data_IF_753917438355
#
_entry.id   IF_753917438355
#
_cell.length_a   1.000
_cell.length_b   1.000
_cell.length_c   1.000
_cell.angle_alpha   90.00
_cell.angle_beta   90.00
_cell.angle_gamma   90.00
#
_symmetry.space_group_name_H-M   'P 1'
#
loop_
_entity.id
_entity.type
_entity.pdbx_description
1 polymer ?
#
# COMPACT_ATOMS: atom_id res chain seq x y z
N UNK A 1 -6.06 -16.10 -27.68
CA UNK A 1 -6.39 -17.03 -26.47
C UNK A 1 -5.83 -16.75 -25.42
N UNK A 2 -7.01 -16.74 -24.45
CA UNK A 2 -7.39 -15.78 -22.95
C UNK A 2 -6.74 -16.28 -22.32
N UNK A 3 -5.50 -15.55 -21.89
CA UNK A 3 -4.36 -15.82 -21.01
C UNK A 3 -5.01 -16.24 -20.11
N UNK A 4 -6.28 -15.72 -19.27
CA UNK A 4 -6.73 -15.84 -17.67
C UNK A 4 -8.06 -16.93 -18.09
N UNK A 5 -8.23 -17.29 -16.72
CA UNK A 5 -9.23 -18.30 -16.69
C UNK A 5 -10.20 -17.37 -16.49
N UNK A 6 -11.81 -18.15 -16.81
CA UNK A 6 -12.91 -17.49 -16.24
C UNK A 6 -13.36 -17.48 -14.46
N UNK A 7 -12.55 -18.48 -13.71
CA UNK A 7 -12.22 -18.46 -12.12
C UNK A 7 -11.70 -16.82 -12.01
N UNK A 8 -10.36 -16.49 -12.84
CA UNK A 8 -9.82 -15.79 -12.01
C UNK A 8 -10.68 -14.01 -12.90
N UNK A 9 -10.73 -13.97 -14.04
CA UNK A 9 -12.17 -12.56 -14.30
C UNK A 9 -13.39 -12.76 -13.73
N UNK A 10 -14.09 -13.79 -12.56
CA UNK A 10 -15.03 -14.12 -11.87
C UNK A 10 -14.22 -13.43 -10.41
N UNK A 11 -12.75 -13.55 -9.97
CA UNK A 11 -12.60 -13.15 -8.65
C UNK A 11 -11.81 -11.74 -8.81
N UNK A 12 -11.92 -11.09 -9.94
CA UNK A 12 -11.58 -9.90 -9.78
C UNK A 12 -12.99 -8.89 -10.07
N UNK A 13 -13.74 -9.48 -10.73
CA UNK A 13 -14.93 -8.99 -10.35
C UNK A 13 -15.54 -8.46 -9.31
N UNK A 14 -15.81 -9.66 -8.49
CA UNK A 14 -16.08 -9.58 -7.37
C UNK A 14 -15.75 -8.88 -6.57
N UNK A 15 -14.08 -8.76 -6.28
CA UNK A 15 -13.35 -7.92 -5.57
C UNK A 15 -13.61 -6.67 -6.12
N UNK A 16 -13.36 -5.92 -7.00
CA UNK A 16 -13.61 -4.67 -7.92
C UNK A 16 -14.91 -3.87 -8.18
N UNK A 17 -15.82 -4.79 -8.41
CA UNK A 17 -17.15 -4.28 -8.63
C UNK A 17 -17.78 -2.69 -8.35
N UNK A 18 -17.08 -2.82 -7.05
CA UNK A 18 -17.64 -1.37 -6.51
C UNK A 18 -16.88 -0.51 -6.60
N UNK A 19 -15.76 -0.52 -7.50
CA UNK A 19 -14.66 0.65 -7.83
C UNK A 19 -14.38 0.96 -8.92
N UNK A 20 -15.90 0.36 -10.07
CA UNK A 20 -16.08 0.59 -11.01
C UNK A 20 -14.79 0.44 -12.11
N UNK A 21 -14.31 -0.99 -12.16
CA UNK A 21 -12.94 -1.08 -12.71
C UNK A 21 -13.05 -1.45 -14.21
N UNK A 22 -12.44 -1.22 -14.89
CA UNK A 22 -11.76 -1.01 -16.44
C UNK A 22 -10.83 -1.97 -16.83
N UNK A 23 -11.50 -3.25 -17.31
CA UNK A 23 -10.18 -4.24 -17.54
C UNK A 23 -9.89 -3.93 -18.90
N UNK A 24 -8.55 -3.96 -19.03
CA UNK A 24 -7.78 -3.76 -20.36
C UNK A 24 -6.91 -4.82 -20.90
N UNK A 25 -6.62 -4.92 -22.05
CA UNK A 25 -5.42 -6.42 -22.34
C UNK A 25 -5.83 -7.77 -22.09
N UNK A 26 -7.44 -8.46 -22.47
CA UNK A 26 -7.77 -9.31 -21.88
C UNK A 26 -7.44 -9.89 -20.30
N UNK A 27 -7.75 -8.57 -19.37
CA UNK A 27 -7.86 -9.06 -18.27
C UNK A 27 -5.99 -8.82 -17.43
N UNK A 28 -5.24 -8.28 -18.25
CA UNK A 28 -3.70 -8.16 -17.90
C UNK A 28 -3.43 -6.84 -17.43
N UNK A 29 -4.67 -5.97 -17.22
CA UNK A 29 -4.92 -4.71 -16.80
C UNK A 29 -6.05 -4.38 -16.18
N UNK A 30 -5.93 -3.92 -14.97
CA UNK A 30 -6.93 -3.28 -14.80
C UNK A 30 -6.69 -2.03 -14.08
N UNK A 31 -7.51 -1.21 -14.41
CA UNK A 31 -7.36 0.17 -13.72
C UNK A 31 -9.54 0.79 -12.94
N UNK A 32 -9.02 1.74 -11.88
CA UNK A 32 -9.62 1.87 -10.87
C UNK A 32 -9.35 2.77 -10.15
N UNK A 33 -10.68 3.56 -9.40
CA UNK A 33 -10.28 5.07 -8.64
C UNK A 33 -10.44 3.85 -7.45
N UNK A 34 -9.69 4.87 -6.23
CA UNK A 34 -9.59 4.44 -4.74
C UNK A 34 -9.06 5.73 -4.17
N UNK A 35 -9.90 5.82 -3.37
CA UNK A 35 -10.15 6.87 -2.11
C UNK A 35 -9.16 8.43 -3.13
N UNK A 36 -9.57 9.33 -4.20
CA UNK A 36 -9.24 9.69 -5.36
C UNK A 36 -7.66 9.70 -5.68
N UNK A 37 -7.27 8.46 -5.62
CA UNK A 37 -6.16 7.60 -6.37
C UNK A 37 -6.65 7.00 -7.68
N UNK A 38 -5.94 6.98 -8.88
CA UNK A 38 -5.89 6.58 -9.69
C UNK A 38 -5.00 5.05 -9.64
N UNK A 39 -5.82 3.68 -9.73
CA UNK A 39 -5.03 2.66 -9.37
C UNK A 39 -4.93 2.28 -10.95
N UNK A 40 -3.82 1.12 -10.76
CA UNK A 40 -3.64 0.55 -12.49
C UNK A 40 -2.55 -0.73 -11.55
N UNK A 41 -3.58 -1.81 -12.08
CA UNK A 41 -2.96 -3.14 -11.61
C UNK A 41 -2.37 -3.68 -12.94
N UNK A 42 -1.35 -4.55 -12.88
CA UNK A 42 -0.99 -5.39 -13.73
C UNK A 42 -0.72 -6.56 -13.49
N UNK A 43 -1.38 -7.62 -13.83
CA UNK A 43 -1.71 -9.09 -13.27
C UNK A 43 -0.65 -9.93 -14.81
N UNK A 44 0.25 -10.45 -14.43
CA UNK A 44 1.28 -11.62 -15.05
C UNK A 44 0.01 -12.78 -15.16
N UNK A 45 0.76 -13.76 -16.28
CA UNK A 45 -0.04 -15.15 -15.91
C UNK A 45 -0.18 -15.65 -14.85
N UNK A 46 1.25 -15.89 -13.63
CA UNK A 46 0.70 -16.50 -12.67
C UNK A 46 0.30 -15.89 -11.62
N UNK A 47 -0.42 -14.74 -12.17
CA UNK A 47 -1.49 -14.31 -10.88
C UNK A 47 -2.75 -15.16 -11.09
N UNK A 48 -3.08 -15.71 -9.70
CA UNK A 48 -3.65 -15.17 -8.18
C UNK A 48 -1.94 -15.88 -7.34
N UNK A 49 -1.21 -17.01 -7.68
CA UNK A 49 -0.06 -16.99 -6.94
C UNK A 49 0.91 -16.73 -6.86
N UNK A 50 1.10 -15.52 -7.80
CA UNK A 50 1.95 -14.15 -7.74
C UNK A 50 1.32 -13.05 -7.36
N UNK A 51 2.33 -12.24 -6.47
CA UNK A 51 1.58 -10.82 -6.19
C UNK A 51 1.49 -9.81 -7.52
N UNK A 52 0.30 -9.32 -8.11
CA UNK A 52 -0.08 -8.45 -9.11
C UNK A 52 0.91 -6.85 -8.77
N UNK A 53 1.56 -6.55 -9.76
CA UNK A 53 1.66 -4.55 -9.70
C UNK A 53 1.26 -3.98 -9.41
N UNK A 54 1.31 -3.13 -8.11
CA UNK A 54 0.30 -2.30 -8.25
C UNK A 54 0.84 -0.94 -8.60
N UNK A 55 0.25 -0.29 -9.38
CA UNK A 55 0.69 1.15 -9.62
C UNK A 55 -0.26 2.16 -9.19
N UNK A 56 0.23 3.48 -8.33
CA UNK A 56 -0.68 4.54 -7.54
C UNK A 56 -0.81 5.85 -8.33
N UNK A 57 -1.28 6.26 -9.26
CA UNK A 57 -1.21 8.00 -9.81
C UNK A 57 0.09 7.29 -10.68
N UNK A 58 0.35 6.74 -11.61
CA UNK A 58 1.32 6.88 -12.64
C UNK A 58 2.90 6.19 -11.54
N UNK A 59 3.21 5.80 -10.49
CA UNK A 59 3.93 5.27 -10.04
C UNK A 59 4.06 4.47 -9.12
N UNK A 60 4.99 2.79 -9.78
CA UNK A 60 4.80 1.80 -8.69
C UNK A 60 4.79 1.77 -7.41
N UNK A 61 4.15 1.06 -6.91
CA UNK A 61 3.78 0.94 -5.03
C UNK A 61 5.19 0.15 -4.40
N UNK A 62 5.64 0.92 -3.95
CA UNK A 62 7.13 0.60 -3.10
C UNK A 62 7.19 0.87 -1.67
N UNK A 63 7.74 0.20 -0.92
CA UNK A 63 8.02 0.00 0.47
C UNK A 63 9.52 0.52 0.86
N UNK A 64 10.07 0.51 -0.29
CA UNK A 64 11.76 0.99 0.24
C UNK A 64 12.13 2.35 -0.08
N UNK A 65 13.56 2.82 0.28
CA UNK A 65 13.73 4.00 0.70
C UNK A 65 13.93 4.99 -1.15
N UNK A 66 13.16 4.29 -1.75
CA UNK A 66 13.52 5.44 -2.97
C UNK A 66 12.60 6.02 -2.68
N UNK A 67 11.11 5.93 -2.42
CA UNK A 67 10.07 6.77 -2.46
C UNK A 67 9.72 7.54 -1.33
N UNK A 68 10.91 7.31 0.15
CA UNK A 68 10.66 8.19 1.22
C UNK A 68 12.03 8.22 1.66
N UNK A 69 12.21 9.65 2.46
CA UNK A 69 13.25 9.84 2.96
C UNK A 69 14.08 8.59 4.37
N UNK A 70 15.70 8.63 3.90
CA UNK A 70 15.76 7.21 4.54
C UNK A 70 15.91 7.13 6.14
N UNK A 71 15.71 8.78 6.55
CA UNK A 71 15.86 9.21 8.10
C UNK A 71 14.24 8.53 8.69
N UNK A 72 13.26 8.58 7.56
CA UNK A 72 11.87 8.72 7.84
C UNK A 72 11.75 7.14 8.14
N UNK A 73 11.94 6.43 7.10
CA UNK A 73 11.61 4.89 7.63
C UNK A 73 13.10 4.08 8.15
N UNK A 74 14.02 4.18 8.05
CA UNK A 74 14.76 3.99 9.38
C UNK A 74 14.26 4.27 10.79
N UNK A 75 13.35 5.70 11.32
CA UNK A 75 12.70 5.53 12.49
C UNK A 75 11.69 4.50 12.47
N UNK A 76 11.07 4.32 11.60
CA UNK A 76 9.55 3.39 11.20
C UNK A 76 10.40 1.75 11.55
N UNK A 77 11.53 1.59 10.77
CA UNK A 77 11.84 0.69 10.99
C UNK A 77 12.13 -0.13 12.31
N UNK A 78 12.89 0.63 13.18
CA UNK A 78 13.53 0.64 14.46
C UNK A 78 12.37 -0.05 15.12
N UNK A 79 11.29 0.77 14.88
CA UNK A 79 10.13 0.36 15.82
C UNK A 79 8.91 -0.83 15.23
N UNK A 80 9.22 -1.35 13.76
CA UNK A 80 8.09 -1.48 13.49
C UNK A 80 7.80 -2.97 12.42
N UNK A 81 9.91 -2.96 12.35
CA UNK A 81 10.31 -3.60 11.35
C UNK A 81 10.53 -3.24 9.82
N UNK A 82 11.36 -4.36 9.07
CA UNK A 82 10.96 -3.94 7.24
C UNK A 82 9.39 -4.07 6.95
N UNK A 83 8.98 -3.02 6.65
CA UNK A 83 7.54 -3.15 6.03
C UNK A 83 7.64 -3.58 4.38
N UNK A 84 8.95 -3.89 4.03
CA UNK A 84 8.98 -4.70 2.65
C UNK A 84 9.07 -6.19 2.78
N UNK A 85 9.47 -6.34 4.14
CA UNK A 85 9.26 -7.91 4.60
C UNK A 85 8.04 -8.29 5.13
N UNK A 86 7.45 -7.54 6.03
CA UNK A 86 6.16 -7.91 6.69
C UNK A 86 4.86 -7.97 5.87
N UNK A 87 5.04 -7.11 4.37
CA UNK A 87 4.17 -6.62 3.15
C UNK A 87 3.81 -8.17 3.44
N UNK A 88 2.05 -7.86 2.90
CA UNK A 88 1.65 -8.88 1.36
C UNK A 88 2.14 -9.35 0.32
N UNK A 89 3.03 -7.74 0.23
CA UNK A 89 3.01 -8.27 -1.45
C UNK A 89 4.58 -9.01 -1.52
N UNK A 90 5.60 -9.25 -0.07
CA UNK A 90 6.66 -9.77 -0.26
C UNK A 90 6.38 -11.16 -0.73
N UNK A 91 7.00 -11.86 -1.36
CA UNK A 91 6.80 -13.34 -1.85
C UNK A 91 6.69 -14.39 -0.46
N UNK A 92 7.11 -14.28 -0.01
CA UNK A 92 6.74 -15.36 0.93
C UNK A 92 5.73 -14.83 2.14
N UNK A 93 4.95 -13.65 2.13
CA UNK A 93 3.89 -13.37 2.48
C UNK A 93 2.31 -13.24 1.57
N UNK A 94 2.77 -13.40 0.39
CA UNK A 94 1.71 -13.96 -0.89
C UNK A 94 1.15 -14.75 -0.34
N UNK A 95 -0.81 -14.62 -0.56
CA UNK A 95 -1.55 -15.59 -0.93
C UNK A 95 -2.30 -15.68 -2.21
N UNK A 96 -2.86 -16.59 -2.66
CA UNK A 96 -4.01 -16.57 -3.58
C UNK A 96 -5.47 -15.81 -2.69
N UNK A 97 -5.31 -16.10 -1.28
CA UNK A 97 -6.79 -15.90 -0.21
C UNK A 97 -6.55 -13.56 -0.43
N UNK A 98 -5.40 -13.47 -0.78
CA UNK A 98 -5.78 -11.63 -0.76
C UNK A 98 -5.96 -10.97 -2.00
N UNK A 99 -6.49 -10.13 -1.62
CA UNK A 99 -6.64 -9.49 -2.84
C UNK A 99 -6.08 -8.04 -2.96
N UNK A 100 -6.30 -7.62 -4.25
CA UNK A 100 -5.94 -5.91 -4.68
C UNK A 100 -5.94 -5.10 -3.31
N UNK A 101 -7.30 -4.87 -2.86
CA UNK A 101 -8.03 -3.97 -1.64
C UNK A 101 -7.18 -4.00 -0.69
N UNK A 102 -6.56 -5.61 -0.13
CA UNK A 102 -5.97 -5.66 0.82
C UNK A 102 -4.65 -5.45 0.66
N UNK A 103 -3.91 -4.89 -0.78
CA UNK A 103 -2.26 -4.54 -0.54
C UNK A 103 -2.57 -3.17 -0.55
N UNK A 104 -3.97 -2.22 -0.62
CA UNK A 104 -4.00 -1.04 -1.03
C UNK A 104 -4.16 -1.03 0.79
N UNK A 105 -4.83 -1.16 1.56
CA UNK A 105 -5.32 -0.69 2.91
C UNK A 105 -3.81 -1.00 3.88
N UNK A 106 -3.68 -2.08 3.15
CA UNK A 106 -1.57 -2.14 3.79
C UNK A 106 -1.02 -1.40 3.81
N UNK A 107 -0.90 -0.48 2.62
CA UNK A 107 -0.30 0.76 1.86
C UNK A 107 -0.47 1.11 2.77
N UNK A 108 -1.74 1.82 2.28
CA UNK A 108 -2.81 3.07 3.16
C UNK A 108 -2.15 3.23 4.74
N UNK A 109 -1.87 1.72 5.50
CA UNK A 109 -1.78 1.64 6.95
C UNK A 109 -0.30 2.50 7.30
N UNK A 110 0.20 1.90 6.09
CA UNK A 110 1.94 1.88 6.11
C UNK A 110 2.37 3.69 6.36
N UNK A 111 1.79 4.24 4.78
CA UNK A 111 1.80 5.41 4.59
C UNK A 111 1.36 6.56 5.50
N UNK A 112 0.39 6.18 6.70
CA UNK A 112 -0.31 6.42 7.68
C UNK A 112 0.39 6.43 8.56
N UNK A 113 1.16 5.35 9.40
CA UNK A 113 2.27 5.64 10.21
C UNK A 113 3.20 6.06 9.70
N UNK A 114 4.34 6.35 8.39
CA UNK A 114 5.12 7.22 8.10
C UNK A 114 4.43 8.82 8.00
N UNK A 115 3.24 8.98 7.91
CA UNK A 115 3.03 10.64 7.87
C UNK A 115 2.95 10.75 8.93
N UNK A 116 2.74 9.89 10.89
CA UNK A 116 2.63 9.90 12.34
C UNK A 116 3.82 10.41 12.21
N UNK A 117 4.89 9.58 12.08
CA UNK A 117 6.53 10.10 12.39
C UNK A 117 6.70 11.28 12.23
N UNK A 118 6.29 11.74 10.69
CA UNK A 118 6.62 13.18 10.40
C UNK A 118 5.74 13.52 11.05
N UNK A 119 5.07 13.94 11.63
CA UNK A 119 4.07 14.68 12.76
C UNK A 119 4.83 14.77 14.17
N UNK A 120 5.05 13.61 14.38
CA UNK A 120 6.39 13.85 15.89
C UNK A 120 7.22 14.57 15.61
N UNK A 121 8.16 14.29 14.48
CA UNK A 121 9.18 14.70 14.10
C UNK A 121 9.16 15.96 14.12
N UNK A 122 8.12 16.40 13.72
CA UNK A 122 8.00 18.55 13.54
C UNK A 122 7.59 18.82 15.19
N UNK A 123 6.55 18.10 15.73
CA UNK A 123 5.89 18.47 17.06
C UNK A 123 7.27 18.66 17.49
N UNK A 124 8.64 17.83 17.97
CA UNK A 124 9.41 17.78 18.53
C UNK A 124 10.25 18.88 18.06
N UNK A 125 10.18 19.79 17.11
CA UNK A 125 11.44 20.49 16.73
C UNK A 125 10.39 22.33 17.24
N UNK A 126 9.43 22.01 17.62
CA UNK A 126 8.71 23.05 17.89
C UNK A 126 9.69 23.43 19.28
N UNK A 127 10.19 25.22 19.58
CA UNK A 127 10.29 25.53 20.36
C UNK A 127 9.18 25.71 21.94
N UNK A 128 8.66 24.51 22.47
CA UNK A 128 7.51 24.96 23.04
C UNK A 128 8.11 23.74 24.39
N UNK A 129 7.23 23.86 25.56
CA UNK A 129 8.10 23.15 26.50
C UNK A 129 7.60 21.92 26.47
N UNK A 130 8.75 20.86 26.89
CA UNK A 130 8.20 19.62 26.80
C UNK A 130 6.61 18.47 27.46
N UNK A 131 6.10 19.30 28.15
CA UNK A 131 5.02 18.77 28.30
C UNK A 131 3.89 18.78 27.31
N UNK A 132 3.77 20.12 27.05
CA UNK A 132 2.90 20.54 25.67
C UNK A 132 3.03 19.75 24.47
N UNK A 133 4.83 18.98 24.25
CA UNK A 133 5.49 18.15 23.05
C UNK A 133 4.38 16.72 23.59
N UNK A 134 4.91 16.50 24.89
CA UNK A 134 4.26 15.09 25.31
C UNK A 134 2.31 14.97 25.40
N UNK A 135 2.34 16.01 25.42
CA UNK A 135 0.40 16.29 25.11
C UNK A 135 -0.11 16.07 23.90
N UNK A 136 0.81 16.70 22.72
CA UNK A 136 0.67 16.92 21.37
C UNK A 136 0.42 15.37 20.91
N UNK A 137 2.04 14.93 21.59
CA UNK A 137 2.50 13.67 20.73
C UNK A 137 1.25 12.13 21.27
N UNK A 138 0.31 12.39 22.41
CA UNK A 138 -0.56 11.37 23.05
C UNK A 138 -1.67 11.52 21.99
N UNK A 139 -1.88 12.45 21.28
CA UNK A 139 -3.48 12.37 20.48
C UNK A 139 -2.83 12.37 18.88
N UNK A 140 -0.99 12.38 18.35
CA UNK A 140 -0.98 11.66 17.48
C UNK A 140 -1.06 10.34 17.57
N UNK A 141 -1.32 9.82 18.36
CA UNK A 141 -0.74 8.40 18.89
C UNK A 141 -2.05 7.26 19.15
N UNK A 142 -3.04 8.01 19.15
CA UNK A 142 -4.35 7.42 19.46
C UNK A 142 -4.96 7.05 17.84
#
# INVERSE_FOLDING_TARGET
MSLFSDSMKRRLHRELDKYSPIFLEDYNRVIFSYFNKVVSVLLDEKYPFYCPIIILNNEIMSYTSQKFPNRLLTEYVEKNGCPCCSSMTCPDNWSPALGIINILEEYDTFINKLKMYQKIRMTKRLKIPDDMIGIIISFLTI
#
